data_IF_561701952842
#
_entry.id   IF_561701952842
#
_cell.length_a   1.000
_cell.length_b   1.000
_cell.length_c   1.000
_cell.angle_alpha   90.00
_cell.angle_beta   90.00
_cell.angle_gamma   90.00
#
_symmetry.space_group_name_H-M   'P 1'
#
loop_
_entity.id
_entity.type
_entity.pdbx_description
1 polymer ?
#
# COMPACT_ATOMS: atom_id res chain seq x y z
N UNK A 1 15.00 -4.68 17.69
CA UNK A 1 13.35 -4.38 17.84
C UNK A 1 13.19 -5.55 18.30
N UNK A 2 12.44 -4.98 19.47
CA UNK A 2 11.04 -6.06 20.36
C UNK A 2 9.81 -5.58 19.76
N UNK A 3 9.03 -5.90 18.90
CA UNK A 3 7.97 -6.35 18.65
C UNK A 3 7.30 -6.12 20.54
N UNK A 4 6.36 -5.59 20.76
CA UNK A 4 5.64 -5.98 22.28
C UNK A 4 5.14 -7.48 21.43
N UNK A 5 5.27 -8.02 22.94
CA UNK A 5 4.49 -9.35 23.30
C UNK A 5 3.12 -9.30 23.60
N UNK A 6 2.17 -9.84 22.83
CA UNK A 6 0.87 -10.13 23.56
C UNK A 6 -0.39 -8.98 23.32
N UNK A 7 -0.92 -9.81 22.18
CA UNK A 7 -2.24 -9.86 21.55
C UNK A 7 -2.33 -11.18 20.58
N UNK A 8 -2.95 -12.09 20.86
CA UNK A 8 -3.05 -13.39 19.93
C UNK A 8 -4.23 -12.91 19.30
N UNK A 9 -3.74 -12.97 17.74
CA UNK A 9 -4.24 -12.90 16.51
C UNK A 9 -3.19 -11.98 15.22
N UNK A 10 -3.97 -11.59 14.33
CA UNK A 10 -3.07 -11.18 12.83
C UNK A 10 -2.51 -9.56 13.18
N UNK A 11 -1.50 -9.71 13.10
CA UNK A 11 -1.07 -7.82 13.83
C UNK A 11 -0.91 -7.33 11.99
N UNK A 12 -1.10 -5.67 11.92
CA UNK A 12 -0.82 -5.65 10.92
C UNK A 12 -0.55 -3.45 11.32
N UNK A 13 0.26 -3.29 10.52
CA UNK A 13 0.92 -1.16 10.91
C UNK A 13 2.01 -1.17 10.16
N UNK A 14 2.60 -0.50 10.66
CA UNK A 14 4.02 0.27 9.84
C UNK A 14 5.17 0.31 10.90
N UNK A 15 5.86 0.22 10.22
CA UNK A 15 7.08 -0.18 10.91
C UNK A 15 8.35 1.16 10.56
N UNK A 16 8.53 2.01 11.66
CA UNK A 16 9.67 3.48 11.53
C UNK A 16 10.92 2.79 11.41
N UNK A 17 12.03 3.13 11.03
CA UNK A 17 13.60 2.85 11.09
C UNK A 17 13.88 4.72 11.28
N UNK A 18 14.54 4.61 12.27
CA UNK A 18 15.03 6.21 12.50
C UNK A 18 16.82 5.79 12.30
N UNK A 19 17.52 6.15 11.75
CA UNK A 19 18.70 6.58 11.32
C UNK A 19 19.43 7.75 11.93
N UNK A 20 20.47 7.22 12.56
CA UNK A 20 21.43 8.29 13.17
C UNK A 20 22.94 8.22 12.56
N UNK A 21 23.64 9.27 12.30
CA UNK A 21 24.70 9.18 11.23
C UNK A 21 25.66 9.85 12.15
N UNK A 22 26.52 9.24 12.42
CA UNK A 22 28.15 9.95 12.77
C UNK A 22 28.48 11.10 11.90
N UNK A 23 28.72 12.56 12.53
CA UNK A 23 29.69 13.35 11.48
C UNK A 23 30.10 13.38 10.48
N UNK A 24 30.27 14.24 9.15
CA UNK A 24 31.31 13.95 8.47
C UNK A 24 31.20 13.00 7.23
N UNK A 25 30.27 12.64 7.32
CA UNK A 25 29.95 11.57 5.79
C UNK A 25 28.73 12.43 5.54
N UNK A 26 28.96 12.60 3.69
CA UNK A 26 28.10 13.14 2.80
C UNK A 26 26.73 12.09 3.04
N UNK A 27 25.72 12.60 3.30
CA UNK A 27 24.71 12.08 3.14
C UNK A 27 24.17 10.83 2.41
N UNK A 28 24.41 9.66 3.46
CA UNK A 28 24.29 8.35 3.38
C UNK A 28 23.09 7.89 2.48
N UNK A 29 23.30 7.22 1.48
CA UNK A 29 21.64 6.79 1.06
C UNK A 29 21.34 5.21 1.62
N UNK A 30 20.51 5.60 2.36
CA UNK A 30 19.74 4.32 3.08
C UNK A 30 18.65 3.85 2.31
N UNK A 31 18.63 2.59 2.70
CA UNK A 31 17.24 2.07 2.32
C UNK A 31 16.60 1.09 3.32
N UNK A 32 15.22 1.12 3.49
CA UNK A 32 14.61 -0.07 4.54
C UNK A 32 14.02 -1.04 3.33
N UNK A 33 13.91 -1.89 3.58
CA UNK A 33 13.79 -2.95 2.83
C UNK A 33 12.88 -4.46 3.89
N UNK A 34 11.74 -4.65 3.67
CA UNK A 34 10.68 -5.45 4.67
C UNK A 34 10.29 -6.71 3.75
N UNK A 35 10.17 -7.78 4.54
CA UNK A 35 9.78 -9.18 3.91
C UNK A 35 8.54 -10.14 4.33
N UNK A 36 7.49 -9.77 4.78
CA UNK A 36 6.14 -10.95 5.31
C UNK A 36 6.78 -12.37 4.25
N UNK A 37 6.61 -13.33 5.36
CA UNK A 37 7.12 -14.85 5.38
C UNK A 37 5.59 -15.34 6.14
N UNK A 38 5.18 -16.56 5.40
CA UNK A 38 4.12 -17.63 6.42
C UNK A 38 4.25 -18.55 5.59
N UNK A 39 4.95 -19.75 6.53
CA UNK A 39 5.00 -21.17 5.89
C UNK A 39 3.29 -21.34 4.35
N UNK A 40 3.96 -22.51 4.18
CA UNK A 40 2.89 -23.02 2.76
C UNK A 40 3.27 -24.88 3.70
N UNK A 41 1.84 -24.81 4.23
CA UNK A 41 1.62 -25.96 5.02
C UNK A 41 1.05 -26.55 4.36
N UNK A 42 0.61 -26.19 2.89
CA UNK A 42 -0.05 -27.55 2.03
C UNK A 42 0.47 -27.61 0.78
N UNK A 43 1.58 -27.24 0.39
CA UNK A 43 2.89 -27.85 -0.01
C UNK A 43 3.29 -29.30 0.22
N UNK A 44 3.68 -29.89 -0.88
CA UNK A 44 4.11 -31.38 -0.58
C UNK A 44 5.34 -31.44 -0.36
N UNK A 45 6.44 -30.37 -0.64
CA UNK A 45 7.63 -29.79 -1.06
C UNK A 45 7.84 -28.89 0.19
N UNK A 46 6.71 -28.03 0.79
CA UNK A 46 7.21 -27.45 2.07
C UNK A 46 7.65 -25.97 1.24
N UNK A 47 7.81 -24.64 1.81
CA UNK A 47 8.18 -23.37 0.79
C UNK A 47 7.51 -22.59 2.60
N UNK A 48 7.08 -21.32 1.57
CA UNK A 48 7.03 -19.94 2.81
C UNK A 48 5.95 -19.43 0.96
N UNK A 49 4.76 -18.18 1.52
CA UNK A 49 4.20 -17.22 0.53
C UNK A 49 5.31 -16.13 1.29
N UNK A 50 5.76 -15.20 0.34
CA UNK A 50 6.18 -13.79 0.65
C UNK A 50 5.47 -12.72 0.20
N UNK A 51 5.59 -10.85 0.85
CA UNK A 51 5.96 -10.14 -0.27
C UNK A 51 6.77 -9.17 0.78
N UNK A 52 7.53 -8.42 -0.41
CA UNK A 52 8.28 -7.72 -0.02
C UNK A 52 7.85 -6.50 -0.36
N UNK A 53 8.25 -5.59 0.74
CA UNK A 53 8.05 -4.10 0.63
C UNK A 53 9.14 -3.32 0.78
N UNK A 54 9.49 -2.14 -0.20
CA UNK A 54 10.02 -1.23 -0.08
C UNK A 54 9.81 -0.29 0.80
N UNK A 55 10.77 0.48 1.55
CA UNK A 55 10.24 1.24 2.45
C UNK A 55 9.84 2.96 1.96
N UNK A 56 9.57 3.56 2.77
CA UNK A 56 9.19 4.74 1.91
C UNK A 56 9.96 5.73 3.27
N UNK A 57 10.53 6.97 2.76
CA UNK A 57 11.32 8.21 3.86
C UNK A 57 9.62 9.02 3.89
N UNK A 58 10.67 9.53 5.48
CA UNK A 58 9.35 10.45 5.80
C UNK A 58 8.91 11.74 4.74
N UNK A 59 8.19 12.34 4.59
CA UNK A 59 7.81 13.21 4.08
C UNK A 59 8.41 12.86 2.16
N UNK A 60 8.31 11.84 2.00
CA UNK A 60 8.90 11.68 0.84
C UNK A 60 7.95 10.45 -0.39
N UNK A 61 6.66 10.68 0.31
CA UNK A 61 5.86 10.23 -0.51
C UNK A 61 5.08 11.26 -1.42
N UNK A 62 4.14 10.96 -2.22
CA UNK A 62 2.94 11.77 -2.87
C UNK A 62 2.21 12.48 -2.23
N UNK A 63 2.55 13.70 -2.63
CA UNK A 63 1.59 14.98 -1.98
C UNK A 63 0.17 15.13 -2.50
N UNK A 64 -0.51 14.90 -3.52
CA UNK A 64 -1.49 15.40 -4.04
C UNK A 64 -2.02 14.12 -4.68
N UNK A 65 -1.13 13.60 -5.48
CA UNK A 65 -2.01 12.35 -6.31
C UNK A 65 -1.20 11.04 -6.37
N UNK A 66 -1.46 10.05 -6.60
CA UNK A 66 -0.37 9.16 -6.48
C UNK A 66 -1.60 7.66 -7.47
N UNK A 67 -0.66 6.92 -8.37
CA UNK A 67 -1.59 6.03 -9.36
C UNK A 67 -0.97 4.82 -8.86
N UNK A 68 -1.77 3.90 -8.51
CA UNK A 68 -1.70 2.09 -8.68
C UNK A 68 -2.04 1.51 -9.43
N UNK A 69 -1.01 1.25 -10.31
CA UNK A 69 -1.58 0.49 -12.06
C UNK A 69 -1.54 -0.85 -11.50
N UNK A 70 -1.90 -1.71 -12.77
CA UNK A 70 -1.81 -3.35 -12.46
C UNK A 70 -2.54 -3.91 -11.28
N UNK A 71 -3.54 -3.51 -11.14
CA UNK A 71 -4.49 -3.93 -10.09
C UNK A 71 -5.64 -5.32 -10.87
N UNK A 72 -6.25 -6.19 -10.31
CA UNK A 72 -6.56 -7.33 -10.65
C UNK A 72 -7.92 -7.41 -10.18
N UNK A 73 -9.09 -8.28 -10.44
CA UNK A 73 -10.20 -8.85 -10.18
C UNK A 73 -10.93 -10.19 -10.64
N UNK A 74 -10.65 -11.59 -10.41
CA UNK A 74 -11.13 -12.13 -11.37
C UNK A 74 -11.10 -13.50 -10.62
N UNK A 75 -11.13 -14.39 -10.93
CA UNK A 75 -11.85 -15.90 -9.80
C UNK A 75 -10.11 -16.03 -9.67
N UNK A 76 -8.93 -15.86 -10.52
CA UNK A 76 -7.72 -16.34 -10.17
C UNK A 76 -7.19 -15.57 -9.01
N UNK A 77 -7.35 -13.97 -8.88
CA UNK A 77 -6.54 -13.17 -8.88
C UNK A 77 -7.62 -12.24 -7.83
N UNK A 78 -7.17 -11.37 -6.51
CA UNK A 78 -7.75 -10.01 -5.71
C UNK A 78 -6.89 -8.91 -5.47
N UNK A 79 -6.57 -7.87 -5.77
CA UNK A 79 -6.08 -7.17 -5.53
C UNK A 79 -6.72 -6.57 -3.95
N UNK A 80 -5.89 -6.31 -3.25
CA UNK A 80 -6.00 -5.10 -2.08
C UNK A 80 -5.10 -4.04 -2.54
N UNK A 81 -5.50 -2.34 -2.08
CA UNK A 81 -5.05 -1.22 -2.15
C UNK A 81 -4.77 -0.86 -0.50
N UNK A 82 -3.68 -0.25 -0.24
CA UNK A 82 -3.35 0.21 0.92
C UNK A 82 -2.73 1.67 0.97
N UNK A 83 -2.89 2.21 1.67
CA UNK A 83 -2.37 3.96 1.85
C UNK A 83 -2.26 4.07 3.61
N UNK A 84 -0.54 4.86 3.46
CA UNK A 84 -0.19 5.43 4.39
C UNK A 84 0.03 6.42 4.70
N UNK A 85 -0.15 7.23 5.90
CA UNK A 85 0.08 8.65 6.09
C UNK A 85 1.76 8.56 6.48
N UNK A 86 2.60 9.21 5.57
CA UNK A 86 3.87 9.13 6.12
C UNK A 86 4.66 10.60 6.65
N UNK A 87 3.67 11.25 7.02
CA UNK A 87 4.28 12.86 8.20
C UNK A 87 4.35 13.93 7.32
N UNK A 88 4.97 14.25 7.60
CA UNK A 88 6.05 15.90 6.91
C UNK A 88 5.57 17.35 6.44
N UNK A 89 4.24 17.00 6.82
CA UNK A 89 3.30 18.70 6.61
C UNK A 89 3.35 19.20 8.42
N UNK A 90 2.22 19.24 8.38
CA UNK A 90 1.51 19.87 9.64
C UNK A 90 1.22 18.86 11.21
N UNK A 91 1.81 17.52 11.06
CA UNK A 91 1.43 16.37 11.12
C UNK A 91 0.34 16.17 11.92
N UNK A 92 -0.87 16.73 11.49
CA UNK A 92 -2.51 16.67 11.34
C UNK A 92 -3.14 15.64 10.32
N UNK A 93 -4.19 14.82 10.89
CA UNK A 93 -4.42 13.95 9.75
C UNK A 93 -4.80 14.11 8.36
N UNK A 94 -4.76 13.81 7.78
CA UNK A 94 -4.83 13.54 6.29
C UNK A 94 -6.31 12.36 5.54
N UNK A 95 -7.26 13.41 4.21
CA UNK A 95 -8.05 12.44 4.06
C UNK A 95 -7.74 12.45 2.46
N UNK A 96 -7.75 10.72 2.69
CA UNK A 96 -7.47 10.01 1.00
C UNK A 96 -8.66 9.63 0.22
N UNK A 97 -9.00 9.63 -0.39
CA UNK A 97 -9.79 9.18 -1.49
C UNK A 97 -8.92 8.14 -2.28
N UNK A 98 -9.50 7.16 -2.61
CA UNK A 98 -9.33 5.77 -3.91
C UNK A 98 -10.32 5.80 -4.71
N UNK A 99 -10.18 6.00 -6.25
CA UNK A 99 -11.36 5.95 -7.12
C UNK A 99 -10.48 4.84 -7.84
N UNK A 100 -11.56 3.99 -8.54
CA UNK A 100 -10.69 2.84 -9.94
C UNK A 100 -11.39 3.06 -10.91
N UNK A 101 -10.27 2.86 -11.68
CA UNK A 101 -10.48 3.28 -13.32
C UNK A 101 -10.13 1.97 -13.90
N UNK A 102 -11.02 1.60 -14.86
CA UNK A 102 -11.04 0.17 -16.26
C UNK A 102 -9.88 0.45 -16.64
N UNK A 103 -8.90 -0.51 -17.00
CA UNK A 103 -7.51 -0.20 -17.41
C UNK A 103 -7.61 -0.46 -19.35
N UNK A 104 -8.80 -1.14 -19.53
CA UNK A 104 -9.24 -1.17 -20.66
C UNK A 104 -9.94 0.38 -21.43
N UNK A 105 -11.05 0.63 -20.14
CA UNK A 105 -12.17 1.78 -20.88
C UNK A 105 -11.68 3.11 -20.28
N UNK A 106 -10.83 2.76 -19.03
CA UNK A 106 -10.47 4.20 -18.30
C UNK A 106 -11.90 5.04 -17.74
N UNK A 107 -12.74 4.41 -17.90
CA UNK A 107 -13.81 4.69 -16.94
C UNK A 107 -13.81 4.51 -15.83
N UNK A 108 -14.32 5.35 -14.52
CA UNK A 108 -14.52 5.09 -13.02
C UNK A 108 -15.58 3.49 -13.36
N UNK A 109 -15.16 2.93 -12.29
CA UNK A 109 -15.37 1.68 -12.12
C UNK A 109 -15.78 1.99 -10.44
N UNK A 110 -16.87 1.65 -10.09
CA UNK A 110 -17.96 1.98 -8.81
C UNK A 110 -17.88 3.42 -8.11
N UNK A 111 -17.54 2.96 -6.77
CA UNK A 111 -17.53 4.14 -5.89
C UNK A 111 -16.48 4.53 -5.18
N UNK A 112 -15.92 5.93 -4.93
CA UNK A 112 -14.50 6.15 -4.19
C UNK A 112 -14.84 5.59 -2.71
N UNK A 113 -13.29 4.76 -2.62
CA UNK A 113 -13.23 4.80 -0.75
C UNK A 113 -12.36 5.75 -0.15
N UNK A 114 -12.51 5.72 0.61
CA UNK A 114 -12.19 7.39 1.74
C UNK A 114 -11.29 6.50 2.79
N UNK A 115 -10.16 7.18 3.24
CA UNK A 115 -9.88 6.98 4.97
C UNK A 115 -9.38 7.98 5.13
N UNK A 116 -9.23 8.54 6.66
CA UNK A 116 -8.91 9.49 7.20
C UNK A 116 -7.70 9.02 7.93
N UNK A 117 -6.65 9.68 8.19
CA UNK A 117 -5.25 8.69 8.78
C UNK A 117 -4.47 9.82 9.34
N UNK A 118 -3.74 9.42 10.53
CA UNK A 118 -3.12 10.45 11.15
C UNK A 118 -1.67 9.99 10.51
N UNK A 119 -0.44 11.19 11.45
CA UNK A 119 0.81 10.65 10.97
C UNK A 119 1.17 9.29 11.41
N UNK A 120 1.44 8.83 10.41
CA UNK A 120 2.47 7.16 10.34
C UNK A 120 0.83 5.76 10.27
N UNK A 121 0.23 6.34 10.95
CA UNK A 121 -1.51 5.62 10.53
C UNK A 121 -1.30 5.02 9.00
N UNK A 122 -1.93 3.65 8.98
CA UNK A 122 -1.81 2.95 7.51
C UNK A 122 -3.69 2.49 7.74
N UNK A 123 -4.07 1.81 6.75
CA UNK A 123 -5.34 1.36 6.34
C UNK A 123 -4.94 0.64 5.26
N UNK A 124 -5.63 -0.74 4.98
CA UNK A 124 -6.19 -1.70 3.79
C UNK A 124 -7.19 -1.49 3.50
N UNK A 125 -7.85 -1.71 2.06
CA UNK A 125 -8.74 -1.74 1.65
C UNK A 125 -9.01 -3.18 1.44
N UNK A 126 -9.17 -4.12 1.65
CA UNK A 126 -8.82 -5.69 1.18
C UNK A 126 -9.92 -5.82 0.13
N UNK A 127 -9.81 -6.58 -0.71
CA UNK A 127 -10.76 -6.51 -2.19
C UNK A 127 -11.18 -5.56 -2.56
N UNK A 128 -10.87 -4.46 -2.62
CA UNK A 128 -10.77 -2.91 -3.02
C UNK A 128 -11.90 -2.61 -4.44
N UNK A 129 -11.78 -3.66 -5.37
CA UNK A 129 -13.03 -3.45 -6.12
C UNK A 129 -14.38 -4.13 -5.55
N UNK A 130 -14.02 -4.94 -5.03
CA UNK A 130 -15.59 -5.26 -4.14
C UNK A 130 -16.17 -4.13 -3.04
N UNK A 131 -15.38 -3.98 -2.78
CA UNK A 131 -15.69 -2.80 -1.41
C UNK A 131 -16.05 -1.47 -2.08
N UNK A 132 -15.51 -1.07 -3.16
CA UNK A 132 -15.70 -0.26 -4.30
C UNK A 132 -17.23 -0.26 -5.09
N UNK A 133 -17.75 -1.64 -5.07
CA UNK A 133 -18.99 -1.95 -5.70
C UNK A 133 -19.11 -1.72 -7.38
N UNK A 134 -17.62 -1.79 -7.66
CA UNK A 134 -16.97 -1.94 -8.97
C UNK A 134 -17.88 -3.38 -10.04
N UNK A 135 -18.02 -3.36 -11.28
CA UNK A 135 -18.69 -4.23 -11.91
C UNK A 135 -18.00 -5.15 -11.99
N UNK A 136 -18.68 -6.48 -12.03
CA UNK A 136 -17.61 -7.49 -12.37
C UNK A 136 -17.06 -8.11 -13.85
N UNK A 137 -17.60 -6.78 -14.61
CA UNK A 137 -16.98 -6.68 -15.97
C UNK A 137 -15.42 -6.69 -15.96
N UNK A 138 -14.98 -5.78 -14.68
CA UNK A 138 -14.04 -4.78 -15.26
C UNK A 138 -12.70 -5.85 -14.39
N UNK A 139 -12.06 -6.14 -15.02
CA UNK A 139 -11.26 -7.18 -14.33
C UNK A 139 -9.61 -6.90 -14.14
N UNK A 140 -9.25 -5.54 -15.09
CA UNK A 140 -8.39 -4.76 -14.55
C UNK A 140 -8.17 -3.47 -14.41
N UNK A 141 -7.43 -2.92 -13.72
CA UNK A 141 -8.17 -1.53 -12.94
C UNK A 141 -6.54 -0.83 -12.51
N UNK A 142 -6.71 0.21 -12.40
CA UNK A 142 -5.35 1.74 -11.96
C UNK A 142 -6.47 1.85 -10.73
N UNK A 143 -5.78 2.12 -9.62
CA UNK A 143 -6.33 2.94 -8.62
C UNK A 143 -5.93 4.63 -8.26
N UNK A 144 -6.52 5.42 -8.57
CA UNK A 144 -6.11 7.21 -8.29
C UNK A 144 -6.13 7.10 -6.98
N UNK A 145 -5.14 7.36 -6.01
CA UNK A 145 -5.46 7.93 -4.62
C UNK A 145 -5.14 9.20 -4.84
N UNK A 146 -6.43 10.11 -3.98
CA UNK A 146 -6.09 11.80 -4.05
C UNK A 146 -5.88 12.00 -2.53
N UNK A 147 -5.06 13.06 -1.87
CA UNK A 147 -5.44 13.90 -1.00
C UNK A 147 -6.34 14.97 -1.06
N UNK A 148 -7.61 14.80 0.03
CA UNK A 148 -8.38 15.20 -0.12
C UNK A 148 -8.41 16.65 0.96
N UNK A 149 -7.81 16.92 1.92
CA UNK A 149 -6.88 17.54 2.95
C UNK A 149 -5.93 17.21 3.41
N UNK A 150 -5.55 18.06 4.70
CA UNK A 150 -4.31 17.88 5.22
C UNK A 150 -3.36 18.30 4.34
N UNK A 151 -1.74 18.53 5.00
CA UNK A 151 -0.66 18.58 4.13
C UNK A 151 0.31 17.62 4.44
N UNK A 152 0.34 16.55 4.94
CA UNK A 152 1.18 15.62 5.17
C UNK A 152 1.34 14.80 3.89
N UNK A 153 2.38 14.00 3.87
CA UNK A 153 2.28 13.49 2.47
C UNK A 153 2.62 11.70 2.44
N UNK A 154 1.60 11.10 1.24
CA UNK A 154 1.32 9.51 1.90
C UNK A 154 1.93 8.61 0.50
N UNK A 155 1.90 7.19 1.16
CA UNK A 155 2.48 6.33 0.23
C UNK A 155 1.04 5.32 0.12
N UNK A 156 0.84 5.24 -1.15
CA UNK A 156 -0.32 4.27 -1.96
C UNK A 156 0.69 2.83 -2.32
N UNK A 157 -0.01 2.01 -2.17
CA UNK A 157 0.66 0.51 -2.88
C UNK A 157 -0.32 -0.63 -3.28
N UNK A 158 -0.46 -1.43 -4.44
CA UNK A 158 -1.17 -2.41 -4.04
C UNK A 158 -0.69 -3.58 -3.87
N UNK A 159 -1.38 -4.60 -3.34
CA UNK A 159 -1.15 -6.40 -3.44
C UNK A 159 -2.19 -7.34 -4.22
N UNK A 160 -1.54 -7.40 -5.10
CA UNK A 160 -2.41 -8.93 -5.64
C UNK A 160 -1.85 -10.09 -5.41
N UNK A 161 -2.98 -11.08 -4.98
CA UNK A 161 -3.24 -12.37 -3.79
C UNK A 161 -3.67 -12.93 -5.34
N UNK A 162 -2.73 -14.40 -5.23
CA UNK A 162 -3.26 -15.25 -6.32
C UNK A 162 -4.08 -16.09 -5.59
N UNK A 163 -5.08 -16.49 -6.30
CA UNK A 163 -6.42 -16.86 -5.51
C UNK A 163 -5.76 -18.76 -4.91
N UNK A 164 -5.24 -19.25 -5.75
CA UNK A 164 -4.72 -20.47 -5.38
C UNK A 164 -3.38 -20.69 -5.11
N UNK A 165 -2.11 -19.66 -4.71
CA UNK A 165 -1.24 -19.92 -4.26
C UNK A 165 -1.57 -19.05 -3.00
N UNK A 166 -2.17 -18.74 -2.84
CA UNK A 166 -2.09 -17.16 -1.97
C UNK A 166 -0.72 -16.60 -2.36
N UNK A 167 -0.21 -16.47 -3.43
CA UNK A 167 0.96 -15.84 -3.17
C UNK A 167 1.02 -14.31 -3.66
N UNK A 168 1.59 -13.44 -3.09
CA UNK A 168 1.08 -11.69 -3.32
C UNK A 168 2.47 -11.15 -3.86
N UNK A 169 2.12 -10.38 -4.83
CA UNK A 169 2.81 -9.11 -5.62
C UNK A 169 2.26 -8.04 -5.00
N UNK A 170 3.68 -7.17 -5.22
CA UNK A 170 3.30 -6.08 -4.55
C UNK A 170 3.54 -5.02 -6.03
N UNK A 171 2.76 -4.15 -6.13
CA UNK A 171 2.18 -2.67 -6.46
C UNK A 171 2.86 -1.42 -6.10
N UNK A 172 3.95 -0.81 -6.66
CA UNK A 172 4.37 0.56 -6.20
C UNK A 172 3.31 1.55 -6.93
N UNK A 173 3.03 2.30 -6.07
CA UNK A 173 2.59 3.99 -6.61
C UNK A 173 3.46 4.03 -7.89
N UNK A 174 2.97 5.26 -8.86
CA UNK A 174 3.34 6.35 -9.43
C UNK A 174 2.98 7.95 -8.90
N UNK A 175 4.17 8.26 -8.22
CA UNK A 175 3.63 9.30 -7.92
C UNK A 175 3.01 10.88 -9.36
N UNK A 176 2.10 11.26 -9.28
CA UNK A 176 1.52 12.27 -10.24
C UNK A 176 2.77 13.81 -9.69
N UNK A 177 3.13 13.93 -8.34
CA UNK A 177 3.95 15.27 -8.24
C UNK A 177 4.98 15.50 -8.99
N UNK A 178 5.08 16.43 -9.23
CA UNK A 178 6.53 16.71 -9.97
C UNK A 178 7.70 17.35 -9.12
N UNK A 179 8.71 16.52 -9.40
CA UNK A 179 9.99 16.79 -8.77
C UNK A 179 10.57 17.86 -7.88
#
# INVERSE_FOLDING_TARGET
MQIPEGTDGPQAGTLTAKFRYVADLDAPMTAVLARTTTPNTDAETGGAFGLFYAGAAKGGGARTEALVPGLAQDDSVRSNLAVVNLGGGSELPIVLEARLYDADTGAQAGSPVTATLSPGDWVQWSRVHALAGAPSTVKRFTAVVRRLSGDDTFLAYGVLNDAVTSDGSFQAMISSDPY
#
